data_IF_742615105824
#
_entry.id   IF_742615105824
#
_cell.length_a   1.000
_cell.length_b   1.000
_cell.length_c   1.000
_cell.angle_alpha   90.00
_cell.angle_beta   90.00
_cell.angle_gamma   90.00
#
_symmetry.space_group_name_H-M   'P 1'
#
loop_
_entity.id
_entity.type
_entity.pdbx_description
1 polymer ?
#
# COMPACT_ATOMS: atom_id res chain seq x y z
N UNK A 1 7.32 18.86 21.85
CA UNK A 1 6.05 17.99 21.08
C UNK A 1 5.23 18.74 19.55
N UNK A 2 5.22 19.95 19.37
CA UNK A 2 4.03 20.70 18.77
C UNK A 2 4.45 21.29 17.50
N UNK A 3 6.12 20.86 17.25
CA UNK A 3 6.82 21.48 16.19
C UNK A 3 6.85 20.73 14.78
N UNK A 4 6.78 19.24 15.14
CA UNK A 4 6.63 18.06 13.71
C UNK A 4 5.42 17.97 13.27
N UNK A 5 4.02 18.48 13.48
CA UNK A 5 2.93 18.50 12.64
C UNK A 5 3.17 19.75 11.81
N UNK A 6 4.12 20.65 12.07
CA UNK A 6 3.70 21.97 11.23
C UNK A 6 4.55 21.36 10.07
N UNK A 7 5.53 20.55 9.89
CA UNK A 7 6.25 20.31 9.02
C UNK A 7 5.46 19.67 8.11
N UNK A 8 4.47 18.23 8.75
CA UNK A 8 4.09 18.01 7.44
C UNK A 8 2.80 18.29 6.78
N UNK A 9 2.42 19.11 7.47
CA UNK A 9 1.40 19.92 6.75
C UNK A 9 1.32 21.22 5.42
N UNK A 10 2.75 20.97 6.23
CA UNK A 10 3.40 22.52 5.17
C UNK A 10 4.28 22.03 3.26
N UNK A 11 4.25 20.68 3.59
CA UNK A 11 4.46 19.67 2.57
C UNK A 11 3.40 19.83 1.52
N UNK A 12 2.01 19.45 2.20
CA UNK A 12 0.67 19.55 1.20
C UNK A 12 0.41 20.91 0.38
N UNK A 13 0.99 21.83 0.88
CA UNK A 13 0.70 23.06 0.34
C UNK A 13 1.14 23.81 -0.24
N UNK A 14 2.60 23.09 -1.36
CA UNK A 14 3.44 23.85 -2.26
C UNK A 14 3.16 23.09 -4.03
N UNK A 15 2.20 21.56 -3.92
CA UNK A 15 1.61 21.53 -5.38
C UNK A 15 0.84 22.42 -6.31
N UNK A 16 1.22 23.53 -6.14
CA UNK A 16 0.63 24.67 -6.63
C UNK A 16 1.53 25.33 -7.75
N UNK A 17 1.52 24.78 -9.14
CA UNK A 17 1.60 24.94 -10.22
C UNK A 17 1.18 23.91 -11.40
N UNK A 18 -0.03 23.31 -11.20
CA UNK A 18 -0.36 22.30 -12.34
C UNK A 18 -0.88 23.21 -13.56
N UNK A 19 -0.27 23.14 -14.59
CA UNK A 19 -0.55 23.32 -15.57
C UNK A 19 -1.77 22.76 -16.21
N UNK A 20 -2.58 23.65 -16.71
CA UNK A 20 -4.20 23.16 -16.82
C UNK A 20 -3.80 21.64 -17.80
N UNK A 21 -3.93 20.64 -17.63
CA UNK A 21 -4.22 19.33 -18.75
C UNK A 21 -5.77 19.23 -18.51
N UNK A 22 -5.97 18.89 -19.88
CA UNK A 22 -7.43 18.13 -20.17
C UNK A 22 -7.75 17.56 -18.65
N UNK A 23 -9.00 17.68 -18.14
CA UNK A 23 -10.01 17.35 -17.15
C UNK A 23 -10.03 15.51 -16.80
N UNK A 24 -8.54 15.09 -16.30
CA UNK A 24 -8.52 14.13 -15.82
C UNK A 24 -9.19 13.68 -14.74
N UNK A 25 -10.01 13.15 -14.23
CA UNK A 25 -10.79 12.86 -12.73
C UNK A 25 -10.01 12.86 -11.68
N UNK A 26 -10.22 13.33 -10.32
CA UNK A 26 -9.16 13.00 -9.53
C UNK A 26 -8.85 11.60 -9.20
N UNK A 27 -8.96 10.38 -9.88
CA UNK A 27 -9.27 9.15 -9.56
C UNK A 27 -8.52 8.90 -11.14
N UNK A 28 -7.24 8.02 -10.44
CA UNK A 28 -6.26 7.21 -11.69
C UNK A 28 -6.38 6.24 -12.13
N UNK A 29 -6.78 5.42 -11.04
CA UNK A 29 -6.73 4.29 -11.17
C UNK A 29 -7.53 3.06 -9.69
N UNK A 30 -8.24 2.47 -10.01
CA UNK A 30 -8.78 1.76 -9.08
C UNK A 30 -8.07 0.17 -9.09
N UNK A 31 -7.86 -0.26 -7.79
CA UNK A 31 -7.20 -1.79 -7.66
C UNK A 31 -7.85 -2.71 -6.88
N UNK A 32 -8.47 -3.77 -7.00
CA UNK A 32 -8.93 -5.09 -6.17
C UNK A 32 -8.52 -6.06 -6.34
N UNK A 33 -7.76 -7.13 -5.03
CA UNK A 33 -7.48 -8.09 -5.12
C UNK A 33 -7.38 -9.22 -4.24
N UNK A 34 -7.37 -10.54 -4.39
CA UNK A 34 -7.23 -11.60 -3.29
C UNK A 34 -5.74 -12.11 -2.65
N UNK A 35 -5.47 -12.21 -1.27
CA UNK A 35 -4.47 -12.31 -1.12
C UNK A 35 -4.36 -13.32 0.25
N UNK A 36 -3.30 -13.93 -0.39
CA UNK A 36 -2.79 -14.89 1.21
C UNK A 36 -2.49 -14.40 2.13
N UNK A 37 -2.67 -14.54 3.50
CA UNK A 37 -2.96 -13.56 4.57
C UNK A 37 -1.43 -14.25 5.20
N UNK A 38 -0.19 -13.16 5.95
CA UNK A 38 0.88 -13.60 6.94
C UNK A 38 1.69 -14.70 6.08
N UNK A 39 2.05 -14.54 4.95
CA UNK A 39 2.84 -15.47 4.09
C UNK A 39 4.16 -15.17 5.10
N UNK A 40 5.27 -16.01 5.03
CA UNK A 40 6.55 -16.06 5.40
C UNK A 40 7.59 -15.61 4.55
N UNK A 41 8.11 -14.55 4.19
CA UNK A 41 8.46 -13.55 2.60
C UNK A 41 9.33 -12.87 3.55
N UNK A 42 8.93 -11.95 4.09
CA UNK A 42 9.66 -10.65 5.02
C UNK A 42 9.46 -10.42 6.28
N UNK A 43 8.42 -10.29 6.76
CA UNK A 43 8.34 -10.77 8.18
C UNK A 43 8.60 -12.15 8.42
N UNK A 44 8.67 -12.80 9.71
CA UNK A 44 9.14 -14.15 10.45
C UNK A 44 7.91 -14.41 10.81
N UNK A 45 7.32 -15.70 10.76
CA UNK A 45 7.03 -16.86 11.24
C UNK A 45 5.16 -16.49 10.82
N UNK A 46 4.16 -16.96 9.98
CA UNK A 46 3.18 -16.80 9.37
C UNK A 46 2.12 -17.60 11.17
N UNK A 47 1.77 -16.86 11.64
CA UNK A 47 0.92 -17.07 13.04
C UNK A 47 -0.67 -16.78 12.55
N UNK A 48 -1.03 -15.76 11.98
CA UNK A 48 -2.66 -15.40 11.56
C UNK A 48 -2.80 -16.45 10.06
N UNK A 49 -3.82 -16.52 10.14
CA UNK A 49 -5.15 -17.53 9.74
C UNK A 49 -5.58 -16.43 8.53
N UNK A 50 -5.87 -16.34 7.09
CA UNK A 50 -7.07 -15.71 6.38
C UNK A 50 -7.18 -15.94 5.37
N UNK A 51 -7.83 -14.84 4.34
CA UNK A 51 -7.61 -14.20 3.13
C UNK A 51 -8.18 -13.08 2.70
N UNK A 52 -7.14 -11.77 2.84
CA UNK A 52 -7.23 -10.70 2.68
C UNK A 52 -7.79 -10.06 1.77
N UNK A 53 -8.81 -9.17 1.50
CA UNK A 53 -9.21 -8.82 0.24
C UNK A 53 -8.63 -7.31 0.06
N UNK A 54 -7.67 -6.94 -0.76
CA UNK A 54 -7.83 -5.29 -0.79
C UNK A 54 -8.25 -4.77 -1.80
N UNK A 55 -8.26 -3.19 -1.52
CA UNK A 55 -8.75 -2.36 -2.78
C UNK A 55 -7.80 -1.29 -2.37
N UNK A 56 -7.48 -0.44 -3.17
CA UNK A 56 -6.59 0.82 -3.63
C UNK A 56 -7.49 1.97 -4.72
N UNK A 57 -7.32 2.90 -4.27
CA UNK A 57 -7.50 3.93 -5.32
C UNK A 57 -6.11 4.58 -5.61
N UNK A 58 -6.01 5.07 -6.78
CA UNK A 58 -4.79 5.79 -6.67
C UNK A 58 -5.13 7.04 -7.54
N UNK A 59 -4.24 8.12 -7.43
CA UNK A 59 -5.22 9.51 -7.50
C UNK A 59 -4.28 9.98 -8.54
N UNK A 60 -4.80 11.16 -9.08
CA UNK A 60 -4.48 11.27 -10.61
C UNK A 60 -3.05 12.28 -10.48
N UNK A 61 -2.82 13.36 -9.17
CA UNK A 61 -1.36 13.87 -9.41
C UNK A 61 -0.26 13.31 -9.30
N UNK A 62 0.57 13.54 -10.03
CA UNK A 62 2.03 12.47 -10.12
C UNK A 62 3.07 13.19 -10.11
N UNK A 63 4.11 12.79 -9.79
CA UNK A 63 5.62 13.37 -9.60
C UNK A 63 6.43 12.57 -10.33
N UNK A 64 7.23 13.32 -11.58
CA UNK A 64 7.90 12.57 -12.56
C UNK A 64 9.36 11.75 -11.64
N UNK A 65 10.07 10.56 -11.33
CA UNK A 65 10.59 10.36 -10.84
C UNK A 65 11.48 8.49 -11.36
N UNK A 66 13.07 8.83 -11.93
CA UNK A 66 13.32 7.75 -12.23
C UNK A 66 12.84 7.00 -13.59
N UNK A 67 12.03 7.65 -14.46
CA UNK A 67 11.56 7.07 -15.63
C UNK A 67 10.10 6.53 -15.21
N UNK A 68 9.67 6.70 -13.90
CA UNK A 68 8.26 6.71 -13.42
C UNK A 68 7.58 7.47 -12.97
N UNK A 69 6.57 6.81 -12.17
CA UNK A 69 5.60 8.35 -12.04
C UNK A 69 5.41 7.85 -10.45
N UNK A 70 5.39 9.14 -9.24
CA UNK A 70 5.31 8.63 -7.97
C UNK A 70 3.77 9.64 -7.86
N UNK A 71 2.54 8.37 -8.07
CA UNK A 71 0.98 8.93 -7.23
C UNK A 71 0.78 8.41 -5.81
N UNK A 72 0.11 9.53 -5.45
CA UNK A 72 -0.61 9.21 -4.00
C UNK A 72 -1.45 7.97 -4.08
N UNK A 73 -2.07 7.43 -2.95
CA UNK A 73 -2.78 6.39 -3.20
C UNK A 73 -3.13 5.79 -1.69
N UNK A 74 -4.85 5.45 -1.83
CA UNK A 74 -5.36 4.97 -0.16
C UNK A 74 -5.71 3.55 -0.61
N UNK A 75 -5.60 2.78 0.74
CA UNK A 75 -6.29 1.63 0.35
C UNK A 75 -7.15 0.51 1.90
N UNK A 76 -7.24 -0.30 1.30
CA UNK A 76 -7.57 -1.33 2.96
C UNK A 76 -7.38 -2.48 2.24
N UNK A 77 -7.07 -3.29 3.13
CA UNK A 77 -6.67 -4.88 3.39
C UNK A 77 -7.27 -5.67 4.47
N UNK A 78 -8.65 -6.00 3.86
CA UNK A 78 -9.63 -6.72 5.06
C UNK A 78 -9.51 -7.90 5.06
N UNK A 79 -9.16 -8.77 6.29
CA UNK A 79 -9.08 -10.16 6.45
C UNK A 79 -9.65 -10.64 7.11
N UNK A 80 -10.28 -12.06 6.79
CA UNK A 80 -11.29 -13.01 6.82
C UNK A 80 -10.62 -13.83 8.72
N UNK A 81 -11.48 -14.44 8.78
CA UNK A 81 -11.11 -15.64 10.30
C UNK A 81 -10.01 -14.61 11.66
N UNK A 82 -10.80 -13.89 11.78
CA UNK A 82 -9.72 -12.89 12.63
C UNK A 82 -8.21 -12.55 12.40
N UNK A 83 -7.94 -12.54 11.59
CA UNK A 83 -6.61 -12.17 11.03
C UNK A 83 -6.87 -10.42 10.87
N UNK A 84 -5.36 -10.04 11.22
CA UNK A 84 -5.18 -8.41 11.11
C UNK A 84 -5.23 -8.27 9.37
N UNK A 85 -6.65 -6.90 10.03
CA UNK A 85 -6.99 -6.00 8.95
C UNK A 85 -6.37 -4.43 9.12
N UNK A 86 -6.59 -3.63 8.01
CA UNK A 86 -5.79 -2.36 7.73
C UNK A 86 -6.25 -1.26 6.71
N UNK A 87 -6.05 -0.36 7.07
CA UNK A 87 -6.20 0.91 6.56
C UNK A 87 -4.55 1.34 6.02
N UNK A 88 -4.47 2.20 4.91
CA UNK A 88 -3.49 2.63 4.12
C UNK A 88 -3.34 3.95 3.87
N UNK A 89 -2.09 4.52 3.55
CA UNK A 89 -2.07 5.94 3.05
C UNK A 89 -0.43 5.59 2.20
N UNK A 90 -0.23 5.64 0.98
CA UNK A 90 1.36 5.48 0.03
C UNK A 90 1.72 6.49 -0.67
N UNK A 91 2.76 6.85 -1.03
CA UNK A 91 3.15 7.27 -2.19
C UNK A 91 3.54 5.98 -2.91
N UNK A 92 2.86 6.26 -3.93
CA UNK A 92 3.32 4.58 -4.98
C UNK A 92 4.14 5.20 -6.28
N UNK A 93 5.26 5.00 -6.53
CA UNK A 93 6.13 5.28 -7.46
C UNK A 93 5.94 3.78 -8.55
N UNK A 94 5.57 4.19 -9.98
CA UNK A 94 5.36 3.11 -10.98
C UNK A 94 6.30 3.53 -12.35
N UNK A 95 6.74 2.49 -12.87
CA UNK A 95 7.32 2.34 -13.95
C UNK A 95 6.46 1.44 -15.03
N UNK A 96 6.06 2.13 -16.15
CA UNK A 96 4.75 1.01 -17.05
C UNK A 96 5.53 1.37 -18.09
N UNK A 97 6.14 0.04 -18.82
CA UNK A 97 6.50 -0.20 -20.31
C UNK A 97 4.84 -0.18 -21.18
N UNK A 98 5.26 -0.59 -22.46
CA UNK A 98 4.00 -1.25 -23.01
C UNK A 98 2.97 -2.32 -22.81
N UNK A 99 3.62 -2.95 -21.93
CA UNK A 99 3.03 -4.57 -21.53
C UNK A 99 2.91 -4.62 -20.04
N UNK A 100 4.33 -4.73 -19.63
CA UNK A 100 4.43 -4.93 -17.93
C UNK A 100 4.47 -3.51 -17.46
N UNK A 101 4.47 -3.06 -15.89
CA UNK A 101 4.05 -2.30 -15.09
C UNK A 101 5.01 -3.17 -13.97
N UNK A 102 5.93 -2.14 -13.37
CA UNK A 102 6.65 -2.88 -11.81
C UNK A 102 6.29 -1.38 -10.79
N UNK A 103 5.97 -1.57 -9.90
CA UNK A 103 5.33 -0.75 -8.89
C UNK A 103 6.12 -0.43 -7.40
N UNK A 104 6.39 -0.10 -6.93
CA UNK A 104 6.61 0.32 -5.23
C UNK A 104 6.20 1.29 -4.76
N UNK A 105 5.81 0.98 -3.32
CA UNK A 105 4.89 1.85 -2.71
C UNK A 105 6.03 1.95 -1.50
N UNK A 106 5.39 3.51 -0.82
CA UNK A 106 6.19 3.53 0.68
C UNK A 106 4.95 3.92 1.64
N UNK A 107 4.31 4.05 2.92
CA UNK A 107 3.38 4.86 3.04
C UNK A 107 3.36 4.51 5.07
N UNK A 108 2.29 4.80 5.24
CA UNK A 108 1.34 4.13 6.81
C UNK A 108 0.33 3.44 6.87
N UNK A 109 0.16 2.33 7.48
CA UNK A 109 -0.78 1.95 7.74
C UNK A 109 -1.35 2.31 9.43
N UNK A 110 -2.98 1.92 9.41
CA UNK A 110 -3.49 1.66 10.77
C UNK A 110 -4.06 0.12 10.72
N UNK A 111 -3.87 -0.33 12.01
CA UNK A 111 -4.45 -1.70 11.98
C UNK A 111 -5.49 -2.18 13.23
N UNK A 112 -6.23 -3.30 13.03
CA UNK A 112 -7.05 -3.92 14.28
C UNK A 112 -6.49 -4.75 15.03
N UNK A 113 -5.25 -5.43 14.35
CA UNK A 113 -4.59 -6.66 14.76
C UNK A 113 -3.75 -6.37 16.33
N UNK A 114 -3.16 -7.01 17.09
CA UNK A 114 -2.82 -7.30 18.70
C UNK A 114 -1.25 -6.33 18.47
N UNK A 115 -0.72 -5.87 19.62
CA UNK A 115 0.45 -5.09 19.30
C UNK A 115 1.46 -5.94 20.09
N UNK A 116 0.76 -6.90 20.94
CA UNK A 116 1.55 -8.06 22.20
C UNK A 116 1.63 -9.13 21.45
N UNK A 117 0.80 -9.64 20.85
CA UNK A 117 0.99 -10.86 19.71
C UNK A 117 0.49 -12.36 21.34
N UNK A 118 -0.30 -13.04 20.20
CA UNK A 118 -0.73 -14.08 21.24
C UNK A 118 -0.04 -15.19 20.41
N UNK A 119 -0.86 -16.55 20.54
CA UNK A 119 -0.53 -17.93 20.01
C UNK A 119 -0.74 -17.67 18.13
N UNK A 120 -1.91 -16.90 18.28
CA UNK A 120 -2.75 -17.06 16.89
C UNK A 120 -2.48 -15.07 16.36
N UNK A 121 -1.89 -14.43 16.78
CA UNK A 121 -2.04 -12.99 16.23
C UNK A 121 -0.24 -12.69 16.68
N UNK A 122 -0.03 -11.66 15.65
CA UNK A 122 1.36 -11.15 15.30
C UNK A 122 1.88 -9.98 16.54
N UNK A 123 2.81 -9.67 16.93
CA UNK A 123 3.61 -8.73 17.70
C UNK A 123 3.42 -7.59 16.75
N UNK A 124 2.63 -6.43 16.68
CA UNK A 124 3.12 -5.92 15.29
C UNK A 124 3.49 -4.45 16.42
N UNK A 125 3.43 -4.50 17.47
CA UNK A 125 4.33 -3.66 18.61
C UNK A 125 3.44 -2.18 18.82
N UNK A 126 2.93 -1.48 17.65
CA UNK A 126 2.67 -0.31 17.56
C UNK A 126 1.44 -0.12 16.79
N UNK A 127 0.46 0.24 16.86
CA UNK A 127 -1.20 0.40 16.41
C UNK A 127 -0.72 1.27 15.01
N UNK A 128 0.63 2.18 14.79
CA UNK A 128 0.65 2.86 13.16
C UNK A 128 1.89 2.16 12.63
N UNK A 129 1.49 1.92 11.45
CA UNK A 129 3.02 0.40 10.78
C UNK A 129 3.15 1.20 9.93
N UNK A 130 4.40 1.23 8.84
CA UNK A 130 4.42 1.41 7.83
C UNK A 130 4.33 0.80 6.41
N UNK A 131 4.01 0.74 5.56
CA UNK A 131 3.60 -0.15 4.75
C UNK A 131 4.64 0.16 3.48
N UNK A 132 5.16 -1.11 2.90
CA UNK A 132 5.53 -1.30 1.58
C UNK A 132 5.29 -2.00 0.99
N UNK A 133 4.23 -1.89 -0.10
CA UNK A 133 3.84 -2.37 -1.62
C UNK A 133 5.35 -2.31 -2.34
N UNK A 134 4.95 -4.15 -3.17
CA UNK A 134 5.59 -3.70 -4.23
C UNK A 134 4.65 -4.75 -5.09
N UNK A 135 4.75 -4.12 -6.75
CA UNK A 135 3.58 -5.02 -7.56
C UNK A 135 4.68 -4.87 -8.74
N UNK A 136 4.27 -6.18 -9.68
CA UNK A 136 4.66 -6.73 -10.69
C UNK A 136 3.74 -6.86 -11.82
N UNK A 137 2.65 -6.96 -13.10
CA UNK A 137 1.67 -6.76 -13.57
C UNK A 137 2.16 -6.49 -14.84
N UNK A 138 1.26 -7.28 -15.49
CA UNK A 138 0.61 -7.56 -17.14
C UNK A 138 -0.55 -6.43 -17.81
N UNK A 139 -0.39 -5.26 -18.34
CA UNK A 139 -1.52 -4.62 -18.93
C UNK A 139 -2.07 -5.14 -20.28
N UNK A 140 -3.12 -5.52 -20.41
CA UNK A 140 -3.87 -6.54 -21.57
C UNK A 140 -4.84 -6.13 -22.17
N UNK A 141 -5.54 -4.37 -21.48
CA UNK A 141 -5.70 -3.76 -22.11
C UNK A 141 -5.09 -1.99 -21.97
N UNK A 142 -5.41 -1.21 -22.80
CA UNK A 142 -5.76 0.12 -22.11
C UNK A 142 -5.27 0.92 -21.17
N UNK A 143 -6.71 0.41 -20.70
CA UNK A 143 -7.17 0.52 -19.28
C UNK A 143 -6.93 -0.62 -18.12
N UNK A 144 -6.82 -1.92 -18.84
CA UNK A 144 -6.95 -3.17 -17.77
C UNK A 144 -5.87 -3.62 -17.53
N UNK A 145 -5.58 -3.76 -16.13
CA UNK A 145 -4.26 -5.18 -15.71
C UNK A 145 -4.40 -5.47 -14.87
N UNK A 146 -3.84 -6.65 -14.70
CA UNK A 146 -3.77 -7.57 -13.34
C UNK A 146 -2.39 -8.01 -13.06
N UNK A 147 -2.13 -8.22 -12.00
CA UNK A 147 -0.73 -7.57 -11.18
C UNK A 147 -0.72 -9.21 -10.35
N UNK A 148 0.99 -9.40 -9.80
CA UNK A 148 1.15 -10.26 -8.51
C UNK A 148 1.48 -8.87 -7.55
N UNK A 149 0.88 -8.59 -6.61
CA UNK A 149 0.72 -7.68 -5.37
C UNK A 149 1.42 -8.43 -4.23
N UNK A 150 2.89 -7.86 -3.62
CA UNK A 150 3.07 -7.90 -2.53
C UNK A 150 3.18 -6.58 -1.07
N UNK A 151 2.34 -6.85 -0.33
CA UNK A 151 2.25 -5.69 0.90
C UNK A 151 3.05 -6.37 2.33
N UNK A 152 3.84 -5.09 2.89
CA UNK A 152 4.61 -5.68 4.12
C UNK A 152 4.27 -4.80 5.08
N UNK A 153 3.75 -4.83 5.99
CA UNK A 153 3.84 -3.80 7.15
C UNK A 153 4.23 -4.35 8.78
N UNK A 154 4.92 -3.32 9.03
CA UNK A 154 5.90 -3.63 10.61
C UNK A 154 6.07 -1.73 10.78
N UNK A 155 6.43 -1.94 12.15
CA UNK A 155 6.35 -0.68 13.10
C UNK A 155 8.55 -0.30 12.92
N UNK A 156 9.12 -1.03 12.00
CA UNK A 156 10.40 -0.70 11.31
C UNK A 156 11.12 -0.67 12.77
N UNK A 157 10.92 -1.48 14.04
CA UNK A 157 11.66 -1.55 15.29
C UNK A 157 11.44 -0.44 15.82
N UNK A 158 10.82 0.78 16.21
CA UNK A 158 10.53 1.88 16.67
C UNK A 158 9.84 1.29 17.51
N UNK A 159 8.82 -0.02 17.79
CA UNK A 159 8.41 -0.42 19.06
C UNK A 159 9.20 -1.91 19.54
N UNK A 160 9.08 -2.25 20.71
CA UNK A 160 9.94 -3.29 21.28
C UNK A 160 9.21 -4.76 20.78
N UNK A 161 8.26 -4.86 20.04
CA UNK A 161 7.90 -5.97 19.48
C UNK A 161 7.60 -5.69 17.88
N UNK A 162 7.95 -6.46 16.83
CA UNK A 162 8.02 -5.82 15.58
C UNK A 162 7.94 -7.11 14.90
N UNK A 163 7.43 -7.92 14.62
CA UNK A 163 6.94 -9.32 13.88
C UNK A 163 6.71 -9.15 12.60
N UNK A 164 6.11 -7.87 12.00
CA UNK A 164 5.68 -7.81 10.61
C UNK A 164 4.70 -8.60 10.29
N UNK A 165 4.01 -8.56 9.04
CA UNK A 165 2.82 -9.25 8.33
C UNK A 165 3.43 -8.87 7.10
N UNK A 166 3.21 -9.77 6.20
CA UNK A 166 3.13 -10.22 4.82
C UNK A 166 1.77 -10.41 3.88
N UNK A 167 1.54 -9.80 2.95
CA UNK A 167 0.54 -10.64 2.21
C UNK A 167 0.87 -10.43 1.06
N UNK A 168 0.62 -11.62 -0.18
CA UNK A 168 0.75 -11.71 -1.63
C UNK A 168 -0.33 -12.70 -2.31
N UNK A 169 -0.69 -11.58 -3.46
CA UNK A 169 -1.70 -12.07 -3.80
C UNK A 169 -1.89 -11.48 -5.90
N UNK A 170 -3.28 -11.63 -6.17
CA UNK A 170 -3.26 -11.59 -7.52
C UNK A 170 -4.21 -9.89 -7.10
N UNK A 171 -4.34 -9.04 -7.99
CA UNK A 171 -5.08 -7.52 -7.90
C UNK A 171 -5.39 -7.33 -10.20
N UNK A 172 -6.38 -7.21 -9.60
CA UNK A 172 -7.24 -6.91 -10.93
C UNK A 172 -7.00 -4.82 -10.66
N UNK A 173 -6.59 -4.36 -11.85
CA UNK A 173 -6.77 -2.67 -11.76
C UNK A 173 -7.68 -1.72 -13.40
N UNK A 174 -8.05 -0.83 -12.65
CA UNK A 174 -8.79 -0.14 -13.92
C UNK A 174 -8.38 1.08 -13.83
N UNK A 175 -7.72 1.78 -15.11
CA UNK A 175 -7.62 3.00 -15.14
C UNK A 175 -8.90 3.67 -15.89
N UNK A 176 -8.69 5.24 -15.19
CA UNK A 176 -9.90 6.20 -16.08
C UNK A 176 -9.36 6.98 -17.22
#
# INVERSE_FOLDING_TARGET
>A
MIRLFALALGLLLWLGTAQAQQQQGIVYEVRGGVLVHDVDLWAARGVEDGTTFNGEVVFTPSYDLLSGKIRPAVGASLTTQDGTSYVYADAKWEWAGPIWFFGLGLGGAIHDGSKNGSRNEKALGSRVLFHVPAEIGWQFTEKNRVSLYFEHVSNGFLADKNEGLDNIGVRLSHRF
#
